data_IF_344055430344
#
_entry.id   IF_344055430344
#
_cell.length_a   1.000
_cell.length_b   1.000
_cell.length_c   1.000
_cell.angle_alpha   90.00
_cell.angle_beta   90.00
_cell.angle_gamma   90.00
#
_symmetry.space_group_name_H-M   'P 1'
#
loop_
_entity.id
_entity.type
_entity.pdbx_description
1 polymer ?
#
# COMPACT_ATOMS: atom_id res chain seq x y z
N UNK A 1 15.90 -0.76 9.86
CA UNK A 1 15.64 -0.35 8.59
C UNK A 1 16.59 0.63 8.33
N UNK A 2 16.82 1.29 8.45
CA UNK A 2 18.02 2.58 7.67
C UNK A 2 19.08 1.85 7.03
N UNK A 3 19.77 0.78 7.32
CA UNK A 3 20.71 0.18 6.94
C UNK A 3 21.13 -0.58 5.47
N UNK A 4 19.51 -0.63 4.91
CA UNK A 4 18.97 -1.12 3.68
C UNK A 4 18.27 -0.48 2.94
N UNK A 5 18.59 -0.01 1.11
CA UNK A 5 17.74 0.47 0.12
C UNK A 5 16.44 0.33 0.45
N UNK A 6 15.49 1.22 0.23
CA UNK A 6 13.71 1.00 0.70
C UNK A 6 13.66 0.92 -1.39
N UNK A 7 12.87 -0.11 -1.30
CA UNK A 7 12.08 -0.07 -2.49
C UNK A 7 10.21 0.07 -2.31
N UNK A 8 9.88 1.63 -2.86
CA UNK A 8 8.96 2.26 -1.96
C UNK A 8 7.94 2.75 -3.44
N UNK A 9 6.70 2.93 -3.11
CA UNK A 9 5.61 3.46 -3.82
C UNK A 9 6.11 4.85 -4.34
N UNK A 10 5.85 5.29 -5.49
CA UNK A 10 5.84 6.86 -6.16
C UNK A 10 5.09 7.63 -5.11
N UNK A 11 5.36 8.71 -5.52
CA UNK A 11 4.80 10.30 -4.30
C UNK A 11 3.11 10.17 -4.55
N UNK A 12 2.49 9.45 -6.02
CA UNK A 12 1.32 9.42 -6.45
C UNK A 12 0.23 9.25 -5.32
N UNK A 13 0.75 7.97 -4.72
CA UNK A 13 0.32 6.75 -3.48
C UNK A 13 0.43 7.15 -2.57
N UNK A 14 -0.56 7.51 -1.45
CA UNK A 14 -0.78 7.86 -0.10
C UNK A 14 -0.01 6.90 0.49
N UNK A 15 0.47 5.37 0.87
CA UNK A 15 0.88 4.55 1.40
C UNK A 15 2.45 5.68 1.30
N UNK A 16 2.90 5.93 0.30
CA UNK A 16 4.24 7.03 0.25
C UNK A 16 4.49 8.23 0.83
N UNK A 17 3.67 8.74 1.00
CA UNK A 17 3.40 10.01 1.75
C UNK A 17 3.87 9.55 3.67
N UNK A 18 2.88 8.86 3.50
CA UNK A 18 2.77 7.96 4.92
C UNK A 18 3.60 7.98 5.23
N UNK A 19 4.25 6.72 4.74
CA UNK A 19 5.57 6.39 5.32
C UNK A 19 6.59 7.31 5.38
N UNK A 20 6.75 8.50 4.64
CA UNK A 20 7.84 9.51 5.01
C UNK A 20 7.56 10.15 5.35
N UNK A 21 6.56 10.65 5.89
CA UNK A 21 5.53 11.34 7.27
C UNK A 21 6.25 10.46 8.28
N UNK A 22 6.23 9.40 8.80
CA UNK A 22 6.28 8.03 9.48
C UNK A 22 7.68 8.75 9.81
N UNK A 23 8.99 8.55 8.56
CA UNK A 23 10.24 8.49 8.58
C UNK A 23 10.75 9.68 9.47
N UNK A 24 9.81 10.61 8.67
CA UNK A 24 10.00 12.40 9.13
C UNK A 24 10.22 12.33 10.73
N UNK A 25 8.94 12.06 11.44
CA UNK A 25 8.56 11.93 12.80
C UNK A 25 9.69 11.09 13.76
N UNK A 26 9.81 9.80 12.97
CA UNK A 26 10.86 9.31 14.09
C UNK A 26 12.54 10.09 13.86
N UNK A 27 12.55 10.75 12.85
CA UNK A 27 13.95 11.36 12.93
C UNK A 27 14.56 10.00 11.74
N UNK A 28 14.05 9.23 10.83
CA UNK A 28 14.90 8.48 10.16
C UNK A 28 15.08 9.30 8.74
N UNK A 29 16.46 8.73 8.06
CA UNK A 29 16.22 9.28 7.00
C UNK A 29 16.67 7.88 5.65
N UNK A 30 15.32 7.43 5.08
CA UNK A 30 15.87 6.16 4.69
C UNK A 30 16.37 6.52 3.57
N UNK A 31 17.18 5.52 3.06
CA UNK A 31 18.16 5.24 1.59
C UNK A 31 17.00 4.65 0.37
N UNK A 32 16.68 5.40 -0.16
CA UNK A 32 15.65 5.24 -1.14
C UNK A 32 16.18 5.00 -2.63
N UNK A 33 15.94 3.68 -2.67
CA UNK A 33 17.13 3.38 -4.55
C UNK A 33 15.80 3.32 -5.25
N UNK A 34 14.45 2.91 -5.06
CA UNK A 34 13.70 3.05 -6.18
C UNK A 34 11.65 3.83 -5.36
N UNK A 35 11.41 3.91 -6.99
CA UNK A 35 10.12 4.33 -6.97
C UNK A 35 9.50 4.21 -7.65
N UNK A 36 8.08 3.12 -7.79
CA UNK A 36 7.46 2.76 -8.80
C UNK A 36 6.14 2.46 -8.46
N UNK A 37 5.13 2.76 -9.34
CA UNK A 37 3.75 2.15 -8.91
C UNK A 37 3.29 1.40 -9.40
N UNK A 38 4.23 0.56 -9.85
CA UNK A 38 4.12 -1.02 -10.05
C UNK A 38 4.69 -1.83 -9.25
N UNK A 39 3.22 -2.52 -8.43
CA UNK A 39 3.97 -3.53 -7.37
C UNK A 39 4.46 -4.23 -7.43
N UNK A 40 4.50 -4.78 -8.67
CA UNK A 40 5.06 -6.40 -9.04
C UNK A 40 6.50 -5.76 -10.04
N UNK A 41 7.09 -5.07 -10.28
CA UNK A 41 8.13 -4.44 -10.60
C UNK A 41 8.98 -4.14 -8.83
N UNK A 42 8.42 -3.23 -7.93
CA UNK A 42 9.11 -3.61 -6.83
C UNK A 42 9.16 -4.99 -6.10
N UNK A 43 8.41 -6.09 -6.47
CA UNK A 43 9.13 -7.05 -5.98
C UNK A 43 9.96 -8.00 -6.95
N UNK A 44 9.91 -7.60 -7.73
CA UNK A 44 10.88 -8.06 -9.28
C UNK A 44 12.37 -7.68 -8.59
N UNK A 45 12.29 -6.06 -8.08
CA UNK A 45 13.75 -5.63 -7.31
C UNK A 45 14.31 -6.47 -6.30
N UNK A 46 13.30 -6.64 -5.27
CA UNK A 46 13.32 -7.22 -4.09
C UNK A 46 13.94 -8.65 -4.41
N UNK A 47 13.63 -9.49 -5.33
CA UNK A 47 13.87 -10.71 -5.26
C UNK A 47 15.30 -11.23 -6.27
N UNK A 48 15.54 -9.38 -6.94
CA UNK A 48 17.06 -9.16 -7.91
C UNK A 48 18.18 -8.53 -6.66
N UNK A 49 17.57 -8.71 -5.21
CA UNK A 49 18.38 -8.21 -3.70
C UNK A 49 18.60 -7.06 -4.01
N UNK A 50 17.80 -5.81 -4.90
CA UNK A 50 18.26 -4.41 -4.69
C UNK A 50 18.04 -3.61 -3.24
N UNK A 51 16.81 -4.48 -2.41
CA UNK A 51 16.70 -3.65 -1.06
C UNK A 51 15.19 -4.18 -0.84
N UNK A 52 14.95 -3.73 0.10
CA UNK A 52 13.66 -4.15 0.92
C UNK A 52 12.55 -3.29 0.13
N UNK A 53 11.08 -4.15 -0.13
CA UNK A 53 10.18 -3.36 -0.06
C UNK A 53 8.93 -3.13 0.90
N UNK A 54 8.61 -2.23 0.84
CA UNK A 54 6.85 -2.00 1.83
C UNK A 54 6.02 -1.78 0.98
N UNK A 55 4.92 -2.86 0.97
CA UNK A 55 3.87 -2.87 0.37
C UNK A 55 2.73 -3.49 1.42
N UNK A 56 1.77 -3.26 0.94
CA UNK A 56 0.34 -3.57 1.64
C UNK A 56 0.29 -5.11 1.70
N UNK A 57 -0.47 -5.12 3.16
CA UNK A 57 -0.24 -6.80 2.91
C UNK A 57 -1.44 -7.67 2.15
N UNK A 58 -2.02 -7.73 1.54
CA UNK A 58 -3.11 -7.75 -0.28
C UNK A 58 -2.15 -8.19 -1.05
N UNK A 59 -1.12 -7.23 -1.33
CA UNK A 59 -0.13 -7.34 -2.12
C UNK A 59 1.06 -8.24 -1.75
N UNK A 60 1.43 -8.41 -0.80
CA UNK A 60 2.47 -9.26 0.05
C UNK A 60 1.30 -11.00 -0.11
N UNK A 61 0.62 -10.78 0.25
CA UNK A 61 -0.50 -12.51 0.01
C UNK A 61 -0.66 -13.29 -1.53
N UNK A 62 -0.49 -11.70 -2.55
CA UNK A 62 -0.60 -12.50 -3.98
C UNK A 62 0.93 -12.96 -4.55
N UNK A 63 1.70 -12.22 -3.95
CA UNK A 63 3.41 -13.06 -4.32
C UNK A 63 4.22 -14.12 -3.62
N UNK A 64 4.68 -14.66 -4.45
CA UNK A 64 5.20 -15.91 -4.39
C UNK A 64 6.31 -16.27 -2.88
N UNK A 65 5.54 -16.92 -1.95
CA UNK A 65 6.36 -16.98 -0.45
C UNK A 65 7.18 -18.02 -0.67
N UNK A 66 7.71 -18.26 -1.67
CA UNK A 66 9.06 -19.62 -1.78
C UNK A 66 10.22 -18.15 -2.00
N UNK A 67 10.14 -17.32 -2.78
CA UNK A 67 10.64 -16.40 -3.22
C UNK A 67 11.12 -15.38 -2.15
N UNK A 68 9.97 -14.96 -1.67
CA UNK A 68 10.06 -13.71 -1.02
C UNK A 68 9.40 -14.34 0.52
N UNK A 69 10.07 -13.16 1.32
CA UNK A 69 9.70 -13.63 2.68
C UNK A 69 8.78 -11.74 3.27
N UNK A 70 7.77 -12.30 3.85
CA UNK A 70 6.88 -11.35 5.01
C UNK A 70 7.35 -11.20 5.88
N UNK A 71 7.70 -10.18 6.41
CA UNK A 71 8.08 -9.72 7.06
C UNK A 71 6.86 -8.53 7.99
N UNK A 72 5.58 -8.57 9.02
CA UNK A 72 4.57 -7.46 9.26
C UNK A 72 5.47 -6.44 10.03
N UNK A 73 4.81 -5.32 9.67
CA UNK A 73 5.31 -4.02 10.30
C UNK A 73 4.08 -3.80 11.32
N UNK A 74 4.54 -3.75 12.81
CA UNK A 74 4.39 -3.24 13.67
C UNK A 74 4.00 -1.50 13.54
N UNK A 75 2.85 -1.02 12.74
CA UNK A 75 3.01 0.46 12.55
C UNK A 75 1.33 0.10 13.07
N UNK A 76 0.82 2.33 12.89
CA UNK A 76 -0.31 2.41 12.96
C UNK A 76 -1.17 3.05 12.12
N UNK A 77 -0.18 2.48 10.56
CA UNK A 77 -0.73 2.94 9.37
C UNK A 77 -1.92 1.59 9.38
N UNK A 78 -2.95 2.30 9.13
CA UNK A 78 -4.24 1.75 8.40
C UNK A 78 -3.96 2.22 7.08
N UNK A 79 -4.60 1.38 6.71
CA UNK A 79 -5.35 1.24 5.42
C UNK A 79 -6.89 1.16 5.13
N UNK A 80 -7.60 2.17 4.89
CA UNK A 80 -8.83 2.31 4.61
C UNK A 80 -9.63 2.58 3.54
N UNK A 81 -10.55 1.43 2.98
CA UNK A 81 -10.83 1.52 1.53
C UNK A 81 -11.86 1.99 1.57
N UNK A 82 -11.99 3.20 1.27
CA UNK A 82 -13.51 4.37 1.18
C UNK A 82 -14.10 4.22 -0.48
N UNK A 83 -15.74 4.50 -1.03
CA UNK A 83 -16.03 5.18 -1.75
C UNK A 83 -16.36 6.25 -1.90
N UNK A 84 -15.92 7.83 -2.43
CA UNK A 84 -16.00 8.73 -2.64
C UNK A 84 -16.97 9.58 -3.85
N UNK A 85 -17.83 10.06 -3.45
CA UNK A 85 -18.44 10.90 -4.55
C UNK A 85 -18.65 12.36 -3.77
N UNK A 86 -18.90 13.38 -5.04
CA UNK A 86 -19.68 14.97 -4.67
C UNK A 86 -20.89 14.83 -3.93
N UNK A 87 -20.67 15.23 -3.22
CA UNK A 87 -22.27 15.77 -1.84
C UNK A 87 -23.18 16.65 -2.68
N UNK A 88 -24.23 16.59 -2.73
CA UNK A 88 -25.38 17.05 -3.35
C UNK A 88 -25.72 16.67 -4.60
N UNK A 89 -25.09 15.87 -5.56
CA UNK A 89 -25.20 14.85 -6.70
C UNK A 89 -26.27 13.64 -6.94
N UNK A 90 -27.14 13.62 -8.17
CA UNK A 90 -27.39 12.26 -7.57
C UNK A 90 -26.48 10.88 -8.35
N UNK A 91 -26.77 9.97 -7.45
CA UNK A 91 -26.39 9.04 -8.09
C UNK A 91 -27.47 8.30 -8.56
N UNK A 92 -26.72 7.68 -9.71
CA UNK A 92 -28.03 6.72 -10.77
C UNK A 92 -28.23 4.80 -9.79
N UNK A 93 -29.39 4.86 -10.25
CA UNK A 93 -29.78 3.50 -9.92
C UNK A 93 -28.57 2.75 -10.07
N UNK A 94 -28.01 2.44 -10.97
CA UNK A 94 -26.65 1.57 -11.25
C UNK A 94 -25.77 2.22 -10.40
N UNK A 95 -25.49 3.54 -9.53
CA UNK A 95 -24.26 3.90 -9.36
C UNK A 95 -25.09 3.35 -7.41
N UNK A 96 -26.22 3.24 -7.00
CA UNK A 96 -26.51 2.63 -6.00
C UNK A 96 -26.29 1.30 -5.73
N UNK A 97 -26.69 0.78 -6.95
CA UNK A 97 -26.50 -1.19 -6.90
C UNK A 97 -24.85 -1.34 -6.75
N UNK A 98 -24.14 -0.55 -7.53
CA UNK A 98 -22.91 -0.91 -7.46
C UNK A 98 -22.46 -0.87 -6.11
N UNK A 99 -22.71 0.47 -5.39
CA UNK A 99 -22.19 0.97 -4.11
C UNK A 99 -22.71 -0.48 -3.03
N UNK A 100 -23.70 -0.82 -3.24
CA UNK A 100 -25.18 -2.13 -2.53
C UNK A 100 -23.56 -3.63 -2.69
N UNK A 101 -23.75 -3.54 -4.45
CA UNK A 101 -22.63 -4.92 -4.37
C UNK A 101 -20.98 -4.63 -3.64
N UNK A 102 -20.65 -3.92 -3.81
CA UNK A 102 -19.19 -3.55 -3.00
C UNK A 102 -19.48 -3.62 -1.36
N UNK A 103 -20.35 -2.81 -1.06
CA UNK A 103 -20.47 -3.50 0.50
C UNK A 103 -21.07 -4.84 1.04
N UNK A 104 -20.89 -5.79 0.34
CA UNK A 104 -21.16 -7.35 0.23
C UNK A 104 -19.93 -7.86 0.25
N UNK A 105 -18.73 -7.24 0.03
CA UNK A 105 -17.15 -8.00 0.06
C UNK A 105 -16.18 -6.61 0.93
N UNK A 106 -17.01 -6.02 1.39
CA UNK A 106 -16.11 -5.35 2.66
C UNK A 106 -15.91 -6.48 3.77
N UNK A 107 -14.47 -6.10 4.16
CA UNK A 107 -14.20 -6.96 5.17
C UNK A 107 -14.77 -6.43 6.12
N UNK A 108 -15.44 -6.66 7.21
CA UNK A 108 -16.45 -6.66 8.47
C UNK A 108 -15.31 -6.53 9.60
N UNK A 109 -15.66 -5.31 10.48
CA UNK A 109 -14.04 -5.46 10.99
C UNK A 109 -14.57 -6.30 12.18
N UNK A 110 -13.56 -7.01 12.45
CA UNK A 110 -13.80 -7.77 14.19
C UNK A 110 -13.06 -6.97 15.14
#
# INVERSE_FOLDING_TARGET
MAEHPLLIYNEDFALSKQLMKLFDEHGVKPRIAVRSGQWDFLAAMVQAGVGIAILPEPICQRLDKNTLKWLPLESELSWKLGMIWREGVYLSHSAHAWLSCCEGYWLTPE
#
